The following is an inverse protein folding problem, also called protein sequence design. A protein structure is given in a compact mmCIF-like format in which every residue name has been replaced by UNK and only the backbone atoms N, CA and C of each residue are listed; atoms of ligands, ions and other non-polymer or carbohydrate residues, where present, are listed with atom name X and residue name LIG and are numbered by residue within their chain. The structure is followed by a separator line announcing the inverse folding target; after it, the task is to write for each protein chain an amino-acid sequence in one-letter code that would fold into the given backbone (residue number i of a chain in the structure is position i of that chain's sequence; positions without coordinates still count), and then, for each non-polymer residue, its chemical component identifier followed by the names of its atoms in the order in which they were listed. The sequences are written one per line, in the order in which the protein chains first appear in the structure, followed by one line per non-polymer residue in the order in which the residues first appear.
data_IF_423296013988
#
_entry.id   IF_423296013988
#
_cell.length_a   1.000
_cell.length_b   1.000
_cell.length_c   1.000
_cell.angle_alpha   90.00
_cell.angle_beta   90.00
_cell.angle_gamma   90.00
#
_symmetry.space_group_name_H-M   'P 1'
#
loop_
_entity.id
_entity.type
_entity.pdbx_description
1 polymer ?
#
# COMPACT_ATOMS: atom_id res chain seq x y z
N UNK A 1 -11.61 1.01 4.26
CA UNK A 1 -11.18 -0.49 4.02
C UNK A 1 -10.14 0.23 2.22
N UNK A 2 -8.92 -0.35 1.97
CA UNK A 2 -7.84 -0.08 1.02
C UNK A 2 -7.92 -1.06 0.71
N UNK A 3 -7.72 -1.33 -0.50
CA UNK A 3 -6.55 -2.58 -1.15
C UNK A 3 -5.66 -1.89 -1.91
N UNK A 4 -4.73 -3.08 -1.58
CA UNK A 4 -3.06 -2.82 -1.65
C UNK A 4 -2.40 -4.08 -1.82
N UNK A 5 -1.08 -3.52 -2.01
CA UNK A 5 0.04 -4.59 -1.83
C UNK A 5 1.39 -4.30 -0.92
N UNK A 6 1.57 -4.77 -0.30
CA UNK A 6 2.82 -4.82 0.70
C UNK A 6 4.09 -5.00 -0.46
N UNK A 7 5.00 -3.66 -0.26
CA UNK A 7 6.03 -3.52 -1.37
C UNK A 7 7.37 -2.90 -0.45
N UNK A 8 8.31 -3.73 -0.95
CA UNK A 8 9.77 -3.20 -0.36
C UNK A 8 10.44 -2.52 -0.82
N UNK A 9 11.52 -1.35 -1.02
CA UNK A 9 12.00 -0.25 -1.70
C UNK A 9 13.15 -0.82 -1.26
N UNK A 10 14.16 -1.24 -2.37
CA UNK A 10 15.46 -1.05 -2.74
C UNK A 10 15.91 -0.27 -3.74
N UNK A 11 16.91 0.73 -3.27
CA UNK A 11 17.57 1.61 -4.07
C UNK A 11 16.19 2.28 -5.35
N UNK A 12 15.32 2.53 -4.99
CA UNK A 12 14.56 3.21 -5.70
C UNK A 12 13.27 2.28 -6.59
N UNK A 13 13.66 1.11 -6.48
CA UNK A 13 12.84 -0.36 -6.62
C UNK A 13 12.14 -1.03 -6.43
N UNK A 14 11.27 -1.36 -6.71
CA UNK A 14 10.61 -2.55 -5.66
C UNK A 14 11.12 -4.09 -5.96
N UNK A 15 11.81 -4.25 -4.63
CA UNK A 15 12.21 -5.56 -4.42
C UNK A 15 11.68 -6.49 -4.31
N UNK A 16 11.03 -7.37 -4.57
CA UNK A 16 10.12 -8.62 -4.40
C UNK A 16 10.92 -9.70 -3.90
N UNK A 17 12.00 -9.82 -4.38
CA UNK A 17 13.04 -10.90 -3.18
C UNK A 17 13.12 -10.71 -1.68
N UNK A 18 13.20 -9.26 -1.43
CA UNK A 18 13.14 -9.16 -0.39
C UNK A 18 11.93 -9.20 0.59
N UNK A 19 10.88 -9.45 -0.48
CA UNK A 19 8.96 -9.82 0.53
C UNK A 19 8.86 -11.21 0.53
N UNK A 20 9.67 -11.79 -0.55
CA UNK A 20 9.91 -12.96 -0.88
C UNK A 20 10.48 -13.61 0.86
N UNK A 21 11.67 -13.21 0.96
CA UNK A 21 12.74 -13.61 2.07
C UNK A 21 12.10 -13.00 3.46
N UNK A 22 11.65 -12.51 3.46
CA UNK A 22 10.57 -11.80 4.59
C UNK A 22 9.60 -13.02 5.01
N UNK A 23 8.99 -13.57 4.06
CA UNK A 23 7.59 -14.47 3.49
C UNK A 23 8.02 -15.73 4.34
N UNK A 24 9.14 -16.15 3.68
CA UNK A 24 9.40 -17.34 3.68
C UNK A 24 10.64 -17.44 5.47
N UNK A 25 10.65 -16.57 5.85
CA UNK A 25 11.68 -16.51 7.11
C UNK A 25 11.03 -17.21 8.50
N UNK A 26 11.45 -17.77 9.51
CA UNK A 26 11.10 -17.76 11.10
C UNK A 26 10.40 -16.25 11.46
N UNK A 27 9.72 -16.66 12.60
CA UNK A 27 9.00 -15.57 13.28
C UNK A 27 10.16 -14.20 13.39
N UNK A 28 11.13 -14.50 14.67
CA UNK A 28 12.21 -13.93 14.55
C UNK A 28 12.70 -13.23 13.09
N UNK A 29 13.24 -14.12 12.12
CA UNK A 29 13.84 -13.35 11.26
C UNK A 29 13.34 -12.65 10.28
N UNK A 30 12.04 -12.95 10.15
CA UNK A 30 11.07 -11.81 9.70
C UNK A 30 10.74 -10.27 10.33
N UNK A 31 11.08 -10.69 12.00
CA UNK A 31 10.64 -9.21 12.59
C UNK A 31 12.38 -8.57 12.59
N UNK A 32 12.95 -9.70 12.42
CA UNK A 32 14.53 -8.99 12.24
C UNK A 32 14.83 -8.03 10.67
N UNK A 33 14.23 -8.79 9.24
CA UNK A 33 14.13 -8.13 7.95
C UNK A 33 13.12 -7.24 8.27
N UNK A 34 11.65 -7.24 8.67
CA UNK A 34 11.02 -5.90 8.34
C UNK A 34 11.70 -4.92 9.22
N UNK A 35 12.52 -5.04 10.45
CA UNK A 35 13.27 -3.68 11.30
C UNK A 35 14.16 -3.22 9.89
N UNK A 36 15.12 -4.02 9.33
CA UNK A 36 16.23 -3.82 8.16
C UNK A 36 15.41 -3.35 6.49
N UNK A 37 14.36 -3.75 6.48
CA UNK A 37 13.33 -3.60 5.08
C UNK A 37 12.07 -3.34 5.81
N UNK A 38 11.74 -1.82 5.72
CA UNK A 38 10.45 -1.88 6.23
C UNK A 38 9.83 -1.95 5.04
N UNK A 39 8.33 -2.45 5.17
CA UNK A 39 7.12 -2.33 3.41
C UNK A 39 6.44 -1.32 3.68
N UNK A 40 6.00 -0.64 2.34
CA UNK A 40 5.17 0.40 2.55
C UNK A 40 4.07 -0.56 1.82
N UNK A 41 2.89 0.14 2.30
CA UNK A 41 1.34 -0.70 1.76
C UNK A 41 1.26 0.22 0.57
N UNK A 42 1.53 -0.30 -0.20
CA UNK A 42 0.62 0.62 -2.26
C UNK A 42 -0.29 0.06 -2.57
N UNK A 43 -1.28 1.77 -2.33
CA UNK A 43 -2.93 1.19 -2.09
C UNK A 43 -3.32 1.90 -3.37
N UNK A 44 -4.22 0.79 -4.11
CA UNK A 44 -4.31 0.64 -5.74
C UNK A 44 -5.77 1.51 -5.75
N UNK A 45 -6.51 0.87 -4.75
CA UNK A 45 -8.19 1.28 -4.42
C UNK A 45 -8.51 0.98 -2.74
N UNK A 46 -9.98 2.17 -3.20
CA UNK A 46 -10.69 2.36 -1.92
C UNK A 46 -12.11 1.75 -1.35
N UNK A 47 -12.07 0.67 -0.90
CA UNK A 47 -13.61 -0.50 -1.38
C UNK A 47 -14.77 0.36 -0.18
N UNK A 48 -14.15 1.45 0.67
CA UNK A 48 -15.49 1.92 1.56
C UNK A 48 -14.67 2.80 2.85
N UNK A 49 -15.20 3.93 2.52
CA UNK A 49 -14.75 5.01 3.13
C UNK A 49 -16.11 5.99 3.94
N UNK A 50 -16.12 6.31 5.10
CA UNK A 50 -17.32 6.73 5.94
C UNK A 50 -18.12 8.28 5.43
N UNK A 51 -16.98 8.91 4.89
CA UNK A 51 -17.38 9.73 4.26
C UNK A 51 -17.80 10.24 2.70
N UNK A 52 -17.75 8.74 1.81
CA UNK A 52 -17.71 8.47 0.73
C UNK A 52 -18.76 7.59 0.45
N UNK A 53 -19.57 7.56 1.11
CA UNK A 53 -20.58 6.16 1.14
C UNK A 53 -20.34 4.71 1.67
N UNK A 54 -19.68 4.49 2.58
CA UNK A 54 -19.23 2.90 3.44
C UNK A 54 -19.09 2.33 2.77
N UNK A 55 -19.44 1.06 2.82
CA UNK A 55 -19.56 0.08 1.77
C UNK A 55 -20.01 0.01 0.67
N UNK A 56 -21.14 1.43 0.65
CA UNK A 56 -21.80 0.83 -1.06
C UNK A 56 -20.75 1.65 -1.70
N UNK A 57 -19.69 2.19 -1.36
CA UNK A 57 -18.33 2.98 -2.10
C UNK A 57 -17.92 1.01 -3.31
N UNK A 58 -17.83 0.15 -2.66
CA UNK A 58 -17.34 -0.81 -3.26
C UNK A 58 -18.41 -1.32 -5.02
N UNK A 59 -19.66 -0.73 -4.62
CA UNK A 59 -20.32 -1.11 -6.16
C UNK A 59 -19.92 -0.24 -7.01
N UNK A 60 -19.11 0.98 -6.96
CA UNK A 60 -19.04 2.52 -7.80
C UNK A 60 -18.03 1.81 -8.92
N UNK A 61 -18.21 2.16 -10.25
CA UNK A 61 -16.83 2.14 -11.21
C UNK A 61 -15.57 2.50 -10.46
N UNK A 62 -14.74 1.52 -10.95
CA UNK A 62 -13.04 1.36 -10.42
C UNK A 62 -12.65 3.28 -11.06
N UNK A 63 -12.94 3.75 -11.48
CA UNK A 63 -12.62 5.38 -12.12
C UNK A 63 -12.73 5.98 -10.68
N UNK A 64 -14.34 5.56 -10.27
CA UNK A 64 -14.74 7.38 -8.98
C UNK A 64 -14.35 6.42 -7.30
N UNK A 65 -13.70 4.87 -7.67
CA UNK A 65 -13.15 4.61 -6.42
C UNK A 65 -11.83 4.78 -6.10
N UNK A 66 -11.23 4.95 -7.20
CA UNK A 66 -10.08 5.46 -7.82
C UNK A 66 -9.53 7.21 -7.55
N UNK A 67 -10.86 7.73 -8.04
CA UNK A 67 -10.34 9.33 -7.34
C UNK A 67 -10.68 9.64 -5.90
N UNK A 68 -11.67 9.16 -5.27
CA UNK A 68 -11.67 8.68 -3.53
C UNK A 68 -10.41 8.87 -3.14
N UNK A 69 -9.90 7.78 -3.68
CA UNK A 69 -8.52 7.35 -3.01
C UNK A 69 -7.26 8.58 -3.61
N UNK A 70 -7.30 8.87 -4.48
CA UNK A 70 -6.13 9.85 -4.81
C UNK A 70 -6.68 10.94 -3.78
N UNK A 71 -7.89 11.24 -3.76
CA UNK A 71 -7.98 12.62 -1.93
C UNK A 71 -8.36 12.05 -0.99
N UNK A 72 -8.09 11.33 -0.80
CA UNK A 72 -8.26 10.14 0.58
C UNK A 72 -6.73 9.93 1.03
N UNK A 73 -5.50 9.81 -0.17
CA UNK A 73 -4.46 9.23 0.60
C UNK A 73 -3.42 11.09 -0.02
N UNK A 74 -3.95 12.31 -0.35
CA UNK A 74 -3.38 13.58 -0.79
C UNK A 74 -2.36 14.00 0.04
N UNK A 75 -2.90 13.77 1.50
CA UNK A 75 -1.66 14.22 2.85
C UNK A 75 -1.11 12.99 3.70
N UNK A 76 -1.34 11.65 2.96
CA UNK A 76 -0.79 10.16 3.38
C UNK A 76 0.73 9.97 2.95
N UNK A 77 1.64 10.16 3.38
CA UNK A 77 3.06 9.56 3.33
C UNK A 77 2.99 7.83 4.18
N UNK A 78 4.48 7.57 3.93
CA UNK A 78 4.81 6.29 4.06
C UNK A 78 4.38 6.31 5.94
N UNK A 79 4.48 4.42 5.65
CA UNK A 79 4.66 3.90 5.23
C UNK A 79 2.89 3.55 3.92
N UNK A 80 1.82 4.49 4.03
CA UNK A 80 0.83 4.24 3.34
C UNK A 80 1.02 5.15 1.91
N UNK A 81 1.14 4.50 0.60
CA UNK A 81 1.18 5.35 -0.48
C UNK A 81 0.58 4.66 -1.45
N UNK A 82 -0.16 5.82 -2.41
CA UNK A 82 -0.87 5.81 -3.89
C UNK A 82 0.35 5.15 -4.83
N UNK A 83 -0.69 3.95 -5.66
CA UNK A 83 0.23 3.25 -6.83
C UNK A 83 0.07 4.25 -8.51
N UNK A 84 1.03 4.69 -9.21
CA UNK A 84 2.61 4.49 -8.51
C UNK A 84 3.21 5.56 -7.60
N UNK A 85 4.17 5.40 -6.70
CA UNK A 85 4.27 6.21 -5.58
C UNK A 85 4.76 7.60 -6.46
N UNK A 86 4.69 8.75 -5.78
CA UNK A 86 5.04 10.07 -6.02
C UNK A 86 6.69 9.77 -7.23
N UNK A 87 6.75 10.95 -7.81
CA UNK A 87 8.56 10.59 -8.09
C UNK A 87 8.90 11.63 -7.49
N UNK A 88 10.19 10.55 -6.61
CA UNK A 88 11.02 10.76 -5.59
C UNK A 88 10.71 10.13 -4.51
N UNK A 89 10.08 9.25 -4.18
CA UNK A 89 10.31 8.38 -3.30
C UNK A 89 11.03 6.93 -3.43
#
# INVERSE_FOLDING_TARGET
MLDGEAVIWTAGTVDFGAVQARAASSLDRARALAARLPASFAAFDVLAHPDHGGDALAARPYAERRTVLVDVLADVGPPVVREPPPAGC
#
